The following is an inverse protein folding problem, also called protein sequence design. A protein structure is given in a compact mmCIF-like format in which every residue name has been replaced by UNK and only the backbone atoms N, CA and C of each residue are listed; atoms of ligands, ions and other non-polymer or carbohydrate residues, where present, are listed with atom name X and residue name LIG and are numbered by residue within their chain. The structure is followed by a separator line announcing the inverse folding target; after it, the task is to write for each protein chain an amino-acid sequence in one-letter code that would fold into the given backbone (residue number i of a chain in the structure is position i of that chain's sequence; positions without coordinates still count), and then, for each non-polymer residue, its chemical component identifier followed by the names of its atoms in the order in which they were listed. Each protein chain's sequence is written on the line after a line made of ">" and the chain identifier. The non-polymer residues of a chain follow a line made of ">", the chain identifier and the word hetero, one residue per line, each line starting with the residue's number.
data_IF_424365661235
#
_entry.id   IF_424365661235
#
_cell.length_a   1.000
_cell.length_b   1.000
_cell.length_c   1.000
_cell.angle_alpha   90.00
_cell.angle_beta   90.00
_cell.angle_gamma   90.00
#
_symmetry.space_group_name_H-M   'P 1'
#
loop_
_entity.id
_entity.type
_entity.pdbx_description
1 polymer ?
#
# COMPACT_ATOMS: atom_id res chain seq x y z
N UNK A 1 33.05 -4.21 31.97
CA UNK A 1 32.87 -4.48 30.45
C UNK A 1 32.20 -3.52 29.49
N UNK A 2 33.10 -3.29 28.50
CA UNK A 2 32.76 -1.88 27.63
C UNK A 2 31.60 -2.59 27.01
N UNK A 3 30.45 -1.69 26.48
CA UNK A 3 29.73 -1.84 25.34
C UNK A 3 29.84 -1.02 24.37
N UNK A 4 29.85 -1.15 23.06
CA UNK A 4 29.33 0.04 21.96
C UNK A 4 27.62 0.93 21.98
N UNK A 5 27.57 1.63 22.21
CA UNK A 5 26.44 2.39 22.10
C UNK A 5 26.63 3.50 20.66
N UNK A 6 25.48 3.81 20.11
CA UNK A 6 25.71 4.86 19.09
C UNK A 6 26.25 6.15 19.67
N UNK A 7 27.16 6.82 18.98
CA UNK A 7 27.57 7.97 19.35
C UNK A 7 26.49 8.90 19.18
N UNK A 8 26.64 10.59 20.15
CA UNK A 8 26.19 11.69 19.79
C UNK A 8 27.42 12.54 19.16
N UNK A 9 26.49 13.51 18.84
CA UNK A 9 27.71 14.90 18.31
C UNK A 9 28.31 15.21 19.93
N UNK A 10 27.46 15.36 21.16
CA UNK A 10 27.83 15.47 22.60
C UNK A 10 29.14 14.61 22.72
N UNK A 11 29.18 13.35 22.76
CA UNK A 11 30.19 12.37 22.70
C UNK A 11 31.66 12.95 22.00
N UNK A 12 31.22 13.10 21.10
CA UNK A 12 31.94 14.08 20.13
C UNK A 12 32.79 15.39 20.82
N UNK A 13 32.06 16.39 21.20
CA UNK A 13 32.62 17.44 21.93
C UNK A 13 32.99 17.08 23.59
N UNK A 14 32.84 16.11 23.88
CA UNK A 14 33.56 15.33 25.28
C UNK A 14 34.59 14.80 25.07
N UNK A 15 34.92 14.49 23.69
CA UNK A 15 36.39 13.63 23.89
C UNK A 15 36.05 12.42 24.59
N UNK A 16 35.02 11.56 24.40
CA UNK A 16 34.57 10.36 24.49
C UNK A 16 35.11 9.27 24.06
N UNK A 17 35.63 8.03 24.35
CA UNK A 17 36.12 7.07 23.46
C UNK A 17 35.17 6.49 22.63
N UNK A 18 35.58 6.96 20.96
CA UNK A 18 34.65 6.21 20.10
C UNK A 18 35.17 5.53 19.24
N UNK A 19 34.37 4.58 18.71
CA UNK A 19 34.70 3.77 17.78
C UNK A 19 34.49 3.64 16.70
N UNK A 20 34.92 3.53 15.20
CA UNK A 20 34.13 3.40 14.45
C UNK A 20 34.07 1.91 13.83
N UNK A 21 32.42 1.76 13.50
CA UNK A 21 32.45 -0.38 12.76
C UNK A 21 31.41 0.12 11.54
N UNK A 22 31.14 -0.70 11.05
CA UNK A 22 30.11 -1.08 9.88
C UNK A 22 28.77 -0.28 9.88
N UNK A 23 28.29 0.15 11.20
CA UNK A 23 27.16 0.92 11.89
C UNK A 23 26.89 2.11 12.30
N UNK A 24 28.56 2.70 11.54
CA UNK A 24 28.31 3.98 11.91
C UNK A 24 29.89 4.26 13.32
N UNK A 25 29.75 5.39 13.78
CA UNK A 25 30.34 5.63 15.11
C UNK A 25 29.29 5.63 16.33
N UNK A 26 30.46 4.83 17.06
CA UNK A 26 30.18 4.16 18.34
C UNK A 26 31.10 5.24 19.84
N UNK A 27 30.04 4.94 20.87
CA UNK A 27 30.84 5.08 21.59
C UNK A 27 30.63 4.49 22.96
N UNK A 28 32.10 4.24 23.31
CA UNK A 28 32.22 2.57 24.19
C UNK A 28 31.60 3.56 25.94
N UNK A 29 31.00 2.60 26.10
CA UNK A 29 30.43 2.90 27.17
C UNK A 29 31.11 2.08 28.62
N UNK A 30 31.31 2.22 29.66
CA UNK A 30 31.96 1.06 30.40
C UNK A 30 30.81 0.91 30.88
N UNK A 31 30.47 -0.79 31.60
CA UNK A 31 29.11 -0.83 31.49
C UNK A 31 29.51 -1.81 33.42
N UNK A 32 28.97 -1.44 34.79
CA UNK A 32 29.37 -2.30 35.29
C UNK A 32 29.06 -3.73 35.37
N UNK A 33 28.84 -4.73 36.20
CA UNK A 33 28.26 -6.13 36.25
C UNK A 33 28.20 -6.07 37.71
N UNK A 34 26.90 -6.63 37.96
CA UNK A 34 26.34 -7.15 39.37
C UNK A 34 27.42 -8.49 39.42
N UNK A 35 27.85 -8.23 41.00
CA UNK A 35 28.02 -9.32 41.15
C UNK A 35 27.30 -10.97 41.67
N UNK A 36 27.49 -11.74 42.19
CA UNK A 36 26.65 -12.50 43.20
C UNK A 36 26.17 -12.07 44.05
N UNK A 37 26.80 -11.12 45.17
CA UNK A 37 26.97 -10.82 46.03
C UNK A 37 25.59 -8.83 46.13
N UNK A 38 25.43 -8.89 44.98
CA UNK A 38 24.42 -7.62 44.53
C UNK A 38 23.71 -8.18 44.38
N UNK A 39 23.11 -9.04 43.51
CA UNK A 39 22.33 -10.06 43.43
C UNK A 39 21.55 -10.71 44.32
N UNK A 40 22.39 -11.08 45.84
CA UNK A 40 21.58 -11.47 46.98
C UNK A 40 21.25 -10.70 47.85
N UNK A 41 22.11 -9.68 47.58
CA UNK A 41 21.35 -8.06 48.39
C UNK A 41 20.03 -7.28 47.79
N UNK A 42 20.55 -7.85 46.35
CA UNK A 42 18.62 -7.53 45.68
C UNK A 42 17.70 -8.59 46.44
N UNK A 43 18.33 -9.26 46.13
CA UNK A 43 16.99 -10.48 46.76
C UNK A 43 16.69 -10.52 47.87
N UNK A 44 17.23 -9.67 49.32
CA UNK A 44 17.08 -9.33 50.14
C UNK A 44 16.04 -8.31 50.57
N UNK A 45 16.35 -7.09 49.44
CA UNK A 45 15.70 -5.94 49.51
C UNK A 45 14.00 -6.48 48.84
N UNK A 46 14.12 -7.79 47.82
CA UNK A 46 12.63 -7.70 47.53
C UNK A 46 11.58 -8.68 48.10
N UNK A 47 10.97 -8.66 47.84
CA UNK A 47 9.79 -9.88 48.53
C UNK A 47 10.23 -10.96 48.91
N UNK A 48 10.15 -11.96 49.62
CA UNK A 48 10.86 -13.18 49.76
C UNK A 48 9.96 -13.81 48.69
N UNK A 49 8.52 -13.17 47.96
CA UNK A 49 8.10 -14.49 47.14
C UNK A 49 8.63 -14.21 45.71
N UNK A 50 9.89 -13.48 45.58
CA UNK A 50 10.05 -13.12 44.21
C UNK A 50 10.90 -13.78 43.67
N UNK A 51 11.33 -14.41 42.72
CA UNK A 51 12.21 -14.73 41.87
C UNK A 51 13.49 -14.03 41.14
N UNK A 52 13.77 -13.90 42.04
CA UNK A 52 14.55 -12.51 40.98
C UNK A 52 15.42 -13.22 39.65
N UNK A 53 16.03 -14.69 39.77
CA UNK A 53 16.84 -15.31 38.46
C UNK A 53 15.99 -15.31 38.04
N UNK A 54 14.07 -15.57 37.62
CA UNK A 54 13.10 -16.44 36.94
C UNK A 54 12.54 -14.83 36.15
N UNK A 55 12.39 -13.63 37.37
CA UNK A 55 11.11 -13.03 36.68
C UNK A 55 11.93 -11.67 36.64
N UNK A 56 13.27 -11.53 37.18
CA UNK A 56 13.70 -10.00 36.75
C UNK A 56 15.60 -10.09 36.25
N UNK A 57 16.19 -10.77 36.82
CA UNK A 57 17.02 -10.91 35.93
C UNK A 57 17.76 -12.24 35.70
N UNK A 58 17.18 -12.67 34.55
CA UNK A 58 17.12 -14.15 34.18
C UNK A 58 18.65 -14.49 33.30
N UNK A 59 19.75 -15.08 33.95
CA UNK A 59 20.92 -14.86 33.52
C UNK A 59 20.96 -15.24 31.74
N UNK A 60 22.00 -14.82 30.93
CA UNK A 60 22.00 -15.18 30.05
C UNK A 60 22.84 -16.23 30.36
N UNK A 61 22.89 -17.68 29.65
CA UNK A 61 23.81 -18.79 29.74
C UNK A 61 25.22 -18.76 28.93
N UNK A 62 25.85 -18.64 29.89
CA UNK A 62 27.36 -18.36 29.54
C UNK A 62 27.50 -19.32 27.86
N UNK A 63 27.22 -20.16 27.75
CA UNK A 63 27.13 -20.98 26.55
C UNK A 63 26.43 -20.79 25.17
N UNK A 64 25.53 -20.19 25.32
CA UNK A 64 25.06 -19.33 24.10
C UNK A 64 25.83 -17.74 23.60
N UNK A 65 26.39 -17.80 23.02
CA UNK A 65 26.40 -16.19 21.72
C UNK A 65 25.33 -16.54 21.61
N UNK A 66 24.37 -15.48 21.72
CA UNK A 66 23.16 -15.12 21.38
C UNK A 66 22.86 -15.12 19.84
N UNK A 67 22.26 -16.27 19.75
CA UNK A 67 21.82 -16.96 18.49
C UNK A 67 21.30 -15.51 17.82
N UNK A 68 21.73 -14.53 17.43
CA UNK A 68 21.36 -13.64 16.08
C UNK A 68 20.16 -14.06 15.00
N UNK A 69 20.19 -15.20 15.19
CA UNK A 69 18.57 -15.66 14.44
C UNK A 69 17.80 -15.37 15.68
N UNK A 70 17.51 -16.06 16.45
CA UNK A 70 16.21 -15.84 17.85
C UNK A 70 16.41 -15.08 18.07
N UNK A 71 17.08 -13.39 18.43
CA UNK A 71 16.57 -12.14 18.99
C UNK A 71 16.43 -11.23 17.66
N UNK A 72 16.70 -11.64 15.76
CA UNK A 72 16.18 -11.42 15.25
C UNK A 72 14.55 -11.92 14.48
N UNK A 73 14.42 -12.69 14.97
CA UNK A 73 13.14 -13.64 15.30
C UNK A 73 12.18 -12.71 16.18
N UNK A 74 12.91 -12.63 17.20
CA UNK A 74 12.09 -11.83 18.49
C UNK A 74 11.84 -10.26 18.03
N UNK A 75 12.53 -10.02 17.44
CA UNK A 75 12.45 -8.55 17.00
C UNK A 75 11.61 -8.39 15.38
N UNK A 76 11.24 -9.94 14.82
CA UNK A 76 10.60 -9.78 13.46
C UNK A 76 9.02 -9.96 14.10
N UNK A 77 9.03 -10.21 15.41
CA UNK A 77 7.50 -10.03 16.06
C UNK A 77 7.04 -9.10 15.85
N UNK A 78 5.70 -8.41 15.74
CA UNK A 78 4.82 -7.29 15.63
C UNK A 78 4.50 -6.94 16.91
N UNK A 79 4.60 -7.60 17.70
CA UNK A 79 3.88 -7.02 19.22
C UNK A 79 5.50 -6.39 19.90
N UNK A 80 6.54 -7.24 19.49
CA UNK A 80 7.95 -6.85 19.77
C UNK A 80 7.91 -5.54 18.94
N UNK A 81 7.38 -5.51 18.22
CA UNK A 81 8.35 -4.14 17.21
C UNK A 81 7.47 -2.89 17.45
N UNK A 82 6.06 -3.40 17.88
CA UNK A 82 5.15 -2.03 18.69
C UNK A 82 5.75 -1.86 20.03
N UNK A 83 5.95 -2.30 20.45
CA UNK A 83 6.43 -2.20 21.96
C UNK A 83 7.75 -1.20 21.78
N UNK A 84 8.70 -1.91 20.94
CA UNK A 84 10.07 -0.66 20.85
C UNK A 84 9.35 0.12 19.74
N UNK A 85 9.20 0.41 19.27
CA UNK A 85 8.61 1.87 18.83
C UNK A 85 8.00 2.49 19.25
N UNK A 86 7.31 2.05 20.56
CA UNK A 86 6.60 3.49 21.47
C UNK A 86 8.24 3.68 22.40
N UNK A 87 9.02 3.00 22.77
CA UNK A 87 10.21 3.23 23.19
C UNK A 87 11.15 3.99 22.82
N UNK A 88 11.52 3.71 21.24
CA UNK A 88 12.20 4.42 20.01
C UNK A 88 11.65 6.10 19.81
N UNK A 89 10.13 6.28 19.55
CA UNK A 89 9.97 7.12 19.69
C UNK A 89 9.91 8.01 20.01
N UNK A 90 10.22 7.58 21.71
CA UNK A 90 9.83 8.59 23.09
C UNK A 90 11.47 8.57 23.21
N UNK A 91 12.37 8.00 23.41
CA UNK A 91 13.65 7.82 23.99
C UNK A 91 14.72 8.08 22.83
N UNK A 92 14.26 7.67 21.39
CA UNK A 92 15.48 7.59 20.30
C UNK A 92 16.25 6.42 20.96
N UNK A 93 16.92 5.45 19.47
CA UNK A 93 17.71 4.50 20.16
C UNK A 93 18.85 4.77 20.63
N UNK A 94 19.74 5.96 20.57
CA UNK A 94 20.57 6.80 20.82
C UNK A 94 20.38 6.68 23.09
N UNK A 95 19.50 7.24 23.13
CA UNK A 95 19.35 7.26 24.72
C UNK A 95 18.70 6.12 24.87
N UNK A 96 18.39 5.56 24.67
CA UNK A 96 17.24 4.23 24.75
C UNK A 96 18.20 3.69 25.13
N UNK A 97 19.64 3.21 24.73
CA UNK A 97 20.96 2.11 24.10
C UNK A 97 21.78 2.76 25.45
N UNK A 98 21.77 3.63 25.92
CA UNK A 98 22.40 4.25 27.03
C UNK A 98 21.86 4.21 28.21
N UNK A 99 20.44 4.40 28.29
CA UNK A 99 19.86 4.03 29.33
C UNK A 99 19.70 2.53 29.64
N UNK A 100 19.52 1.85 28.75
CA UNK A 100 19.49 0.73 28.99
C UNK A 100 20.69 -0.40 29.56
N UNK A 101 22.21 0.55 28.98
CA UNK A 101 23.61 -0.29 29.31
C UNK A 101 23.74 0.25 30.82
N UNK A 102 23.27 1.78 31.13
CA UNK A 102 23.32 2.64 32.20
C UNK A 102 22.16 1.89 33.30
N UNK A 103 21.42 1.77 33.42
CA UNK A 103 20.74 0.90 34.15
C UNK A 103 21.45 -0.27 35.45
N UNK A 104 22.55 -1.02 34.92
CA UNK A 104 22.95 -1.72 35.73
C UNK A 104 24.23 -0.93 36.05
N UNK A 105 24.63 -0.09 35.86
CA UNK A 105 25.48 1.05 36.84
C UNK A 105 24.58 1.34 37.91
N UNK A 106 23.91 1.81 37.52
CA UNK A 106 22.69 3.03 38.57
C UNK A 106 22.23 1.83 39.49
N UNK A 107 22.08 0.71 39.43
CA UNK A 107 21.07 -0.38 40.25
C UNK A 107 22.93 -0.73 41.28
N UNK A 108 23.86 -0.67 40.92
CA UNK A 108 25.28 -0.83 41.50
C UNK A 108 25.20 0.56 42.75
N UNK A 109 25.29 0.80 42.11
CA UNK A 109 25.20 2.42 42.92
C UNK A 109 24.74 2.25 43.74
N UNK A 110 23.01 2.25 43.67
CA UNK A 110 21.93 2.23 44.52
C UNK A 110 22.16 1.17 45.37
N UNK A 111 22.68 -0.27 45.40
CA UNK A 111 23.24 -1.26 45.97
C UNK A 111 23.89 -0.78 47.31
N UNK A 112 25.61 0.04 46.74
CA UNK A 112 26.52 0.43 47.42
C UNK A 112 25.69 1.30 48.69
N UNK A 113 25.24 2.72 47.99
CA UNK A 113 24.59 3.42 49.31
C UNK A 113 23.77 3.11 50.25
N UNK A 114 22.74 1.82 49.62
CA UNK A 114 22.13 0.84 50.26
C UNK A 114 23.09 0.76 51.92
N UNK A 115 24.26 -0.06 51.37
CA UNK A 115 25.18 -1.27 52.15
C UNK A 115 25.63 -0.40 53.30
N UNK A 116 26.38 1.20 52.50
CA UNK A 116 26.58 1.63 53.34
C UNK A 116 25.91 2.86 54.49
N UNK A 117 24.99 2.92 54.17
CA UNK A 117 23.59 3.19 54.82
C UNK A 117 23.24 1.83 55.62
N UNK A 118 23.05 0.95 55.90
CA UNK A 118 22.80 0.19 56.93
C UNK A 118 23.99 -0.29 57.78
N UNK A 119 25.38 -0.01 57.14
CA UNK A 119 26.40 -0.32 58.13
C UNK A 119 26.77 0.64 58.81
N UNK A 120 26.49 2.17 58.48
CA UNK A 120 26.12 3.19 59.44
C UNK A 120 25.21 2.75 60.58
N UNK A 121 23.83 2.68 60.20
CA UNK A 121 22.70 2.28 61.43
C UNK A 121 22.96 1.15 62.53
N UNK A 122 24.20 0.28 62.54
CA UNK A 122 24.41 -0.69 63.35
C UNK A 122 25.38 -0.31 63.94
N UNK A 123 26.13 1.30 64.22
CA UNK A 123 26.84 1.79 64.75
C UNK A 123 26.45 2.80 66.19
N UNK A 124 25.33 2.89 66.28
CA UNK A 124 25.03 4.07 67.57
C UNK A 124 23.28 4.63 66.93
N UNK A 125 23.13 3.95 68.90
CA UNK A 125 21.51 3.93 68.80
C UNK A 125 20.84 5.61 69.15
N UNK A 126 21.36 6.56 69.26
CA UNK A 126 20.53 8.03 69.19
C UNK A 126 20.52 8.65 67.69
N UNK A 127 21.60 8.46 67.05
CA UNK A 127 21.86 8.78 65.75
C UNK A 127 21.34 8.39 64.85
N UNK A 128 21.01 7.21 65.10
CA UNK A 128 20.40 6.08 64.39
C UNK A 128 19.04 6.59 64.56
N UNK A 129 18.01 6.97 65.88
CA UNK A 129 16.70 7.38 66.09
C UNK A 129 16.60 8.21 64.91
N UNK A 130 17.41 9.91 64.92
CA UNK A 130 16.93 10.35 64.34
C UNK A 130 16.91 10.94 62.56
N UNK A 131 18.00 9.72 62.46
CA UNK A 131 18.49 9.43 61.32
C UNK A 131 17.01 8.28 60.13
N UNK A 132 16.38 7.78 61.39
CA UNK A 132 15.37 7.07 60.88
C UNK A 132 13.82 7.96 60.90
N UNK A 133 13.71 8.53 61.74
CA UNK A 133 12.72 9.95 61.77
C UNK A 133 12.83 10.72 60.40
N UNK A 134 13.65 10.85 60.26
CA UNK A 134 14.05 11.56 58.68
C UNK A 134 13.78 10.68 57.62
N UNK A 135 14.74 9.54 57.79
CA UNK A 135 13.79 8.45 56.24
C UNK A 135 12.75 8.39 56.49
N UNK A 136 12.17 8.39 57.60
CA UNK A 136 10.48 8.34 57.68
C UNK A 136 9.61 8.79 56.43
N UNK A 137 10.22 10.77 57.01
CA UNK A 137 9.36 11.49 56.55
C UNK A 137 9.74 11.25 55.26
N UNK A 138 10.81 11.33 54.54
CA UNK A 138 11.81 11.19 53.23
C UNK A 138 10.79 10.05 52.48
N UNK A 139 10.17 8.73 53.12
CA UNK A 139 9.64 7.99 52.65
C UNK A 139 8.49 8.68 52.28
N UNK A 140 7.63 9.14 53.14
CA UNK A 140 6.05 9.65 53.12
C UNK A 140 5.95 10.61 52.33
N UNK A 141 7.20 11.49 52.21
CA UNK A 141 7.15 12.90 50.65
C UNK A 141 6.95 11.63 49.88
N UNK A 142 8.09 10.77 49.60
CA UNK A 142 7.99 9.76 48.57
C UNK A 142 7.02 9.16 47.84
N UNK A 143 6.74 8.56 49.02
CA UNK A 143 4.95 8.24 49.20
C UNK A 143 3.64 8.86 48.16
N UNK A 144 3.86 10.11 48.51
CA UNK A 144 2.96 11.25 48.50
C UNK A 144 3.14 11.75 47.27
N UNK A 145 4.07 11.97 46.66
CA UNK A 145 4.74 12.09 45.29
C UNK A 145 4.55 10.92 44.48
N UNK A 146 4.42 9.90 44.38
CA UNK A 146 4.23 8.72 43.73
C UNK A 146 2.93 8.60 43.34
N UNK A 147 1.92 8.61 44.54
CA UNK A 147 0.15 8.61 44.68
C UNK A 147 -0.02 10.23 43.62
N UNK A 148 0.83 11.07 43.27
CA UNK A 148 0.39 12.43 43.02
C UNK A 148 1.03 11.84 41.27
N UNK A 149 1.80 11.19 41.13
CA UNK A 149 2.88 10.57 39.67
C UNK A 149 1.63 10.05 39.52
N UNK A 150 1.26 8.60 40.20
CA UNK A 150 0.49 7.36 39.76
C UNK A 150 -1.15 8.17 39.29
N UNK A 151 -1.39 9.17 39.68
CA UNK A 151 -2.83 9.67 39.49
C UNK A 151 -2.93 10.61 38.15
N UNK A 152 -1.87 11.10 37.95
CA UNK A 152 -1.54 12.08 36.62
C UNK A 152 -1.14 11.24 35.80
N UNK A 153 -0.42 9.98 35.62
CA UNK A 153 -0.33 9.00 34.78
C UNK A 153 -1.78 8.12 34.71
N UNK A 154 -2.32 8.61 35.26
CA UNK A 154 -4.27 7.53 34.90
C UNK A 154 -4.86 7.72 34.29
N UNK A 155 -4.92 9.69 34.53
CA UNK A 155 -5.72 10.28 33.96
C UNK A 155 -4.93 10.39 32.75
N UNK A 156 -3.82 10.95 32.11
CA UNK A 156 -3.33 11.07 31.26
C UNK A 156 -3.44 9.58 29.99
N UNK A 157 -3.29 8.57 30.38
CA UNK A 157 -3.56 6.80 29.79
C UNK A 157 -5.30 7.04 29.59
N UNK A 158 -6.16 7.73 30.32
CA UNK A 158 -7.24 7.54 30.27
C UNK A 158 -7.64 8.67 28.94
N UNK A 159 -7.10 10.17 28.91
CA UNK A 159 -7.53 10.60 27.97
C UNK A 159 -6.86 9.65 26.90
N UNK A 160 -5.75 10.02 26.42
CA UNK A 160 -4.63 8.78 25.24
C UNK A 160 -5.91 8.05 24.64
N UNK A 161 -6.37 7.01 25.69
CA UNK A 161 -7.07 6.21 25.34
C UNK A 161 -8.94 6.57 24.96
N UNK A 162 -9.29 7.53 25.32
CA UNK A 162 -10.46 8.45 24.77
C UNK A 162 -10.19 8.84 23.86
N UNK A 163 -9.19 9.40 23.53
CA UNK A 163 -8.78 9.89 22.09
C UNK A 163 -8.74 8.81 20.94
N UNK A 164 -8.35 7.98 20.91
CA UNK A 164 -7.99 6.87 20.14
C UNK A 164 -9.45 6.07 19.86
N UNK A 165 -10.15 6.28 20.75
CA UNK A 165 -11.43 5.40 20.91
C UNK A 165 -12.14 6.38 19.93
N UNK A 166 -11.94 8.06 19.70
CA UNK A 166 -12.93 8.56 19.18
C UNK A 166 -12.55 8.80 17.78
N UNK A 167 -11.29 7.96 17.58
CA UNK A 167 -10.28 8.74 16.07
C UNK A 167 -11.11 7.26 15.33
N UNK A 168 -10.49 5.91 16.24
CA UNK A 168 -11.16 4.68 15.37
C UNK A 168 -12.70 4.64 14.99
N UNK A 169 -13.69 5.38 15.74
CA UNK A 169 -15.30 5.46 15.85
C UNK A 169 -15.12 6.59 14.25
N UNK A 170 -14.57 7.58 14.15
CA UNK A 170 -14.17 8.47 12.88
C UNK A 170 -14.03 7.70 12.02
N UNK A 171 -13.15 7.00 11.76
CA UNK A 171 -12.45 6.10 10.39
C UNK A 171 -13.52 5.17 10.28
N UNK A 172 -14.06 4.58 11.54
CA UNK A 172 -15.08 3.66 11.45
C UNK A 172 -16.64 4.21 10.38
N UNK A 173 -16.44 4.92 10.80
CA UNK A 173 -18.04 5.61 10.41
C UNK A 173 -17.52 6.49 9.08
N UNK A 174 -16.20 6.77 8.14
CA UNK A 174 -15.96 7.31 7.43
C UNK A 174 -16.22 6.04 6.44
N UNK A 175 -15.21 5.00 6.52
CA UNK A 175 -15.29 4.02 5.42
C UNK A 175 -16.36 3.63 5.24
N UNK A 176 -17.22 3.47 6.70
CA UNK A 176 -19.14 3.21 6.16
C UNK A 176 -19.45 3.95 4.96
N UNK A 177 -19.16 5.29 5.24
CA UNK A 177 -19.75 6.15 4.23
C UNK A 177 -19.21 5.81 2.74
N UNK A 178 -17.77 5.86 2.98
CA UNK A 178 -17.38 5.63 1.92
C UNK A 178 -17.69 4.11 0.95
N UNK A 179 -17.78 3.21 1.12
CA UNK A 179 -18.11 2.07 0.64
C UNK A 179 -19.81 2.31 0.66
N UNK A 180 -20.68 2.83 0.78
CA UNK A 180 -21.83 2.96 0.68
C UNK A 180 -22.07 4.18 -0.80
N UNK A 181 -21.16 5.14 -0.39
CA UNK A 181 -20.96 5.92 -1.69
C UNK A 181 -20.23 5.15 -2.95
N UNK A 182 -19.28 4.41 -2.79
CA UNK A 182 -19.09 3.46 -3.95
C UNK A 182 -20.01 2.78 -4.26
N UNK A 183 -20.61 1.78 -3.70
CA UNK A 183 -22.22 1.47 -3.98
C UNK A 183 -23.07 1.85 -4.79
N UNK A 184 -23.33 3.27 -4.25
CA UNK A 184 -24.15 3.79 -5.09
C UNK A 184 -23.58 4.10 -6.46
N UNK A 185 -22.58 4.74 -6.24
CA UNK A 185 -21.66 5.03 -7.84
C UNK A 185 -21.93 4.07 -8.89
N UNK A 186 -21.21 2.88 -7.97
CA UNK A 186 -21.30 1.68 -9.15
C UNK A 186 -22.89 1.04 -9.75
N UNK A 187 -23.57 1.37 -8.87
CA UNK A 187 -25.33 1.38 -9.18
C UNK A 187 -26.00 2.47 -10.32
N UNK A 188 -24.64 3.59 -10.16
CA UNK A 188 -25.45 4.79 -10.85
C UNK A 188 -24.50 4.52 -12.34
N UNK A 189 -23.66 4.15 -12.68
CA UNK A 189 -22.89 3.55 -13.57
C UNK A 189 -23.50 2.81 -14.57
N UNK A 190 -23.93 1.51 -13.21
CA UNK A 190 -24.67 0.30 -14.16
C UNK A 190 -25.97 0.70 -14.90
N UNK A 191 -26.48 1.64 -13.92
CA UNK A 191 -27.69 2.06 -14.46
C UNK A 191 -27.70 2.97 -15.85
N UNK A 192 -26.88 3.85 -15.97
CA UNK A 192 -26.03 4.72 -17.39
C UNK A 192 -25.70 4.16 -18.22
N UNK A 193 -24.84 2.36 -18.40
CA UNK A 193 -24.48 1.66 -18.92
C UNK A 193 -25.60 0.48 -19.77
N UNK A 194 -26.65 0.88 -18.49
CA UNK A 194 -27.87 -0.40 -19.34
C UNK A 194 -29.21 0.88 -20.18
N UNK A 195 -29.11 2.17 -19.89
CA UNK A 195 -29.69 3.04 -19.97
C UNK A 195 -29.08 3.29 -21.63
N UNK A 196 -27.53 2.75 -22.10
CA UNK A 196 -27.02 3.53 -23.32
C UNK A 196 -27.23 2.78 -23.88
N UNK A 197 -27.10 1.26 -23.84
CA UNK A 197 -27.89 -0.22 -23.90
C UNK A 197 -29.09 -0.51 -24.40
N UNK A 198 -30.00 0.37 -24.34
CA UNK A 198 -31.10 0.41 -24.36
C UNK A 198 -31.38 1.36 -25.32
N UNK A 199 -30.59 2.47 -25.64
CA UNK A 199 -30.94 3.39 -26.56
C UNK A 199 -30.39 2.90 -27.89
N UNK A 200 -28.87 2.23 -28.05
CA UNK A 200 -28.47 1.43 -28.71
C UNK A 200 -29.17 0.35 -29.71
N UNK A 201 -29.97 -0.83 -28.43
CA UNK A 201 -30.64 -1.44 -28.98
C UNK A 201 -32.23 -0.44 -30.15
N UNK A 202 -32.73 0.16 -29.50
CA UNK A 202 -33.74 1.32 -30.24
C UNK A 202 -33.08 1.81 -31.56
N UNK A 203 -32.08 2.14 -31.51
CA UNK A 203 -30.95 2.44 -33.10
C UNK A 203 -31.44 1.43 -34.20
N UNK A 204 -30.42 0.10 -33.35
CA UNK A 204 -30.32 -0.75 -34.32
C UNK A 204 -32.43 -1.27 -34.98
N UNK A 205 -32.70 -1.02 -34.08
CA UNK A 205 -34.32 -1.95 -34.55
C UNK A 205 -34.67 -0.93 -35.43
N UNK A 206 -34.47 0.68 -34.81
CA UNK A 206 -35.18 1.68 -35.98
C UNK A 206 -34.11 1.19 -37.57
N UNK A 207 -32.68 1.35 -37.43
CA UNK A 207 -32.11 1.31 -38.46
C UNK A 207 -32.48 -0.39 -39.45
N UNK A 208 -32.82 -1.37 -38.59
CA UNK A 208 -33.59 -3.03 -39.34
C UNK A 208 -34.81 -2.15 -39.65
N UNK A 209 -35.64 -1.22 -39.25
CA UNK A 209 -36.83 -0.98 -39.57
C UNK A 209 -36.77 -0.54 -41.40
N UNK A 210 -35.66 0.68 -41.47
CA UNK A 210 -35.48 1.54 -42.11
C UNK A 210 -35.10 0.63 -43.34
N UNK A 211 -34.03 -0.33 -42.77
CA UNK A 211 -33.40 -0.95 -44.13
C UNK A 211 -34.66 -2.12 -44.67
N UNK A 212 -35.40 -2.66 -44.06
CA UNK A 212 -36.65 -3.49 -44.73
C UNK A 212 -37.54 -2.52 -45.03
N UNK A 213 -37.49 -1.36 -44.59
CA UNK A 213 -38.66 -0.63 -45.49
C UNK A 213 -38.06 0.38 -46.82
N UNK A 214 -36.92 0.37 -46.71
CA UNK A 214 -36.22 0.78 -47.93
C UNK A 214 -35.90 -0.12 -49.05
N UNK A 215 -36.29 -0.13 -50.32
CA UNK A 215 -35.40 -0.36 -50.92
C UNK A 215 -34.01 -0.34 -50.94
N UNK A 216 -33.11 -1.43 -50.36
CA UNK A 216 -31.70 -0.99 -50.51
C UNK A 216 -30.74 0.07 -51.26
N UNK A 217 -31.05 1.30 -50.97
CA UNK A 217 -29.96 1.68 -52.55
C UNK A 217 -28.33 1.55 -51.49
N UNK A 218 -27.69 1.21 -52.94
CA UNK A 218 -26.50 0.73 -53.22
C UNK A 218 -25.53 2.29 -52.99
N UNK A 219 -25.88 3.01 -53.90
CA UNK A 219 -25.27 4.02 -53.72
C UNK A 219 -24.96 5.19 -52.71
N UNK A 220 -25.98 5.02 -52.00
CA UNK A 220 -26.68 5.57 -50.58
C UNK A 220 -25.87 5.22 -49.61
N UNK A 221 -25.43 3.63 -49.36
CA UNK A 221 -24.96 2.73 -48.68
C UNK A 221 -23.30 3.28 -48.88
N UNK A 222 -22.87 3.16 -50.19
CA UNK A 222 -21.40 3.27 -50.19
C UNK A 222 -21.16 4.55 -50.39
N UNK A 223 -21.71 5.79 -50.41
CA UNK A 223 -21.31 7.17 -49.97
C UNK A 223 -21.35 7.34 -48.57
N UNK A 224 -22.40 6.92 -47.34
CA UNK A 224 -21.92 6.44 -46.18
C UNK A 224 -21.04 6.15 -45.60
N UNK A 225 -20.58 4.90 -46.12
CA UNK A 225 -18.81 4.37 -45.71
C UNK A 225 -17.82 4.79 -46.61
N UNK A 226 -17.86 6.08 -47.23
CA UNK A 226 -16.92 6.94 -47.51
C UNK A 226 -16.74 8.16 -46.24
N UNK A 227 -18.02 8.68 -45.79
CA UNK A 227 -18.38 9.86 -45.31
C UNK A 227 -17.66 9.61 -43.99
N UNK A 228 -17.38 8.86 -43.22
CA UNK A 228 -17.02 8.70 -42.12
C UNK A 228 -15.22 8.53 -41.53
N UNK A 229 -14.27 8.50 -42.49
CA UNK A 229 -12.97 8.50 -42.61
C UNK A 229 -12.49 7.00 -41.78
N UNK A 230 -13.92 6.10 -42.54
CA UNK A 230 -13.93 4.40 -42.85
C UNK A 230 -13.16 4.09 -43.71
N UNK A 231 -12.06 3.65 -44.01
CA UNK A 231 -11.35 3.62 -45.24
C UNK A 231 -11.92 1.75 -45.22
N UNK A 232 -12.46 2.05 -47.13
CA UNK A 232 -13.20 0.85 -46.89
C UNK A 232 -12.38 0.41 -48.63
N UNK A 233 -11.23 -0.51 -48.26
CA UNK A 233 -10.02 -1.40 -48.88
C UNK A 233 -10.80 -2.09 -50.16
N UNK A 234 -11.03 -2.14 -51.68
CA UNK A 234 -11.41 -2.85 -52.04
C UNK A 234 -11.81 -2.57 -53.63
N UNK A 235 -12.19 -3.53 -54.02
CA UNK A 235 -13.20 -3.67 -55.57
C UNK A 235 -14.48 -3.34 -55.60
N UNK A 236 -14.52 -1.96 -55.20
CA UNK A 236 -16.14 -0.97 -55.38
C UNK A 236 -16.94 -0.99 -56.29
N UNK A 237 -16.41 -1.27 -57.48
CA UNK A 237 -17.50 -1.49 -58.90
C UNK A 237 -18.53 -2.66 -58.07
N UNK A 238 -17.47 -4.51 -57.79
CA UNK A 238 -18.16 -5.19 -57.59
C UNK A 238 -18.72 -5.55 -56.38
N UNK A 239 -18.47 -4.45 -55.01
CA UNK A 239 -18.89 -4.15 -53.91
C UNK A 239 -20.65 -3.49 -54.58
N UNK A 240 -20.73 -2.75 -55.23
CA UNK A 240 -21.91 -2.09 -55.77
C UNK A 240 -22.76 -3.03 -56.54
N UNK A 241 -22.20 -4.01 -57.12
CA UNK A 241 -22.87 -4.99 -58.20
C UNK A 241 -23.26 -5.70 -57.28
N UNK A 242 -22.67 -6.83 -56.07
CA UNK A 242 -23.02 -7.50 -54.98
C UNK A 242 -24.63 -6.75 -54.22
N UNK A 243 -24.32 -5.82 -54.23
CA UNK A 243 -25.83 -5.01 -53.35
C UNK A 243 -26.98 -4.69 -54.64
N UNK A 244 -26.64 -4.57 -55.47
CA UNK A 244 -27.99 -4.58 -56.63
C UNK A 244 -28.23 -5.45 -56.91
N UNK A 245 -27.58 -6.97 -56.74
CA UNK A 245 -28.01 -7.72 -57.20
C UNK A 245 -28.82 -8.63 -55.46
N UNK A 246 -28.23 -7.95 -54.28
CA UNK A 246 -28.96 -8.67 -53.16
C UNK A 246 -30.09 -7.81 -52.91
N UNK A 247 -30.39 -6.14 -53.07
CA UNK A 247 -31.65 -5.67 -53.58
C UNK A 247 -32.95 -6.08 -54.40
N UNK A 248 -32.50 -6.83 -55.33
CA UNK A 248 -32.86 -7.49 -56.30
C UNK A 248 -32.76 -8.98 -56.11
N UNK A 249 -32.89 -9.53 -54.71
CA UNK A 249 -33.25 -10.45 -54.39
C UNK A 249 -32.63 -11.55 -55.36
N UNK A 250 -31.49 -11.45 -56.26
CA UNK A 250 -30.86 -12.31 -57.10
C UNK A 250 -29.44 -12.99 -56.73
N UNK A 251 -29.10 -14.08 -56.85
CA UNK A 251 -28.06 -14.80 -56.21
C UNK A 251 -26.81 -14.36 -57.20
N UNK A 252 -25.67 -13.88 -56.10
CA UNK A 252 -23.99 -13.80 -57.08
C UNK A 252 -24.53 -15.02 -57.70
N UNK A 253 -23.32 -14.44 -59.05
CA UNK A 253 -22.86 -15.53 -59.88
C UNK A 253 -21.97 -16.59 -59.31
N UNK A 254 -21.95 -18.00 -59.77
CA UNK A 254 -21.29 -18.78 -58.91
C UNK A 254 -19.93 -18.38 -59.11
N UNK A 255 -19.15 -17.78 -59.85
CA UNK A 255 -17.82 -17.51 -60.14
C UNK A 255 -17.42 -16.36 -58.76
N UNK A 256 -18.11 -15.69 -58.12
CA UNK A 256 -18.06 -14.59 -57.24
C UNK A 256 -17.68 -15.75 -55.85
N UNK A 257 -16.36 -15.56 -55.45
CA UNK A 257 -15.91 -15.73 -53.97
C UNK A 257 -15.90 -14.70 -53.18
N UNK A 258 -17.00 -14.12 -52.32
CA UNK A 258 -16.49 -13.14 -51.25
C UNK A 258 -16.59 -13.22 -50.12
N UNK A 259 -15.32 -13.18 -49.49
CA UNK A 259 -14.29 -13.01 -48.45
C UNK A 259 -14.63 -11.54 -47.60
N UNK A 260 -15.19 -11.53 -46.29
CA UNK A 260 -14.75 -9.98 -45.63
C UNK A 260 -13.75 -10.10 -44.84
N UNK A 261 -12.74 -9.49 -44.71
CA UNK A 261 -12.02 -9.20 -43.52
C UNK A 261 -11.88 -8.09 -43.13
N UNK A 262 -12.30 -8.00 -41.44
CA UNK A 262 -12.04 -7.27 -40.64
C UNK A 262 -11.17 -6.69 -40.76
N UNK A 263 -9.63 -5.51 -40.61
CA UNK A 263 -8.31 -5.49 -39.81
C UNK A 263 -8.09 -4.12 -39.64
N UNK A 264 -7.39 -4.30 -38.84
CA UNK A 264 -6.78 -2.93 -38.34
C UNK A 264 -5.74 -2.69 -39.04
N UNK A 265 -5.29 -1.59 -39.57
CA UNK A 265 -4.32 -1.31 -40.62
C UNK A 265 -3.43 -0.43 -40.39
N UNK A 266 -1.82 -1.08 -39.62
CA UNK A 266 -0.72 -0.34 -39.27
C UNK A 266 0.31 0.29 -40.88
N UNK A 267 -0.33 -0.51 -41.89
CA UNK A 267 0.90 -0.61 -43.23
C UNK A 267 0.35 0.10 -44.23
N UNK A 268 1.18 1.37 -44.38
CA UNK A 268 0.70 2.51 -45.85
C UNK A 268 0.91 2.10 -46.68
N UNK A 269 1.57 0.60 -47.11
CA UNK A 269 1.58 0.22 -48.74
C UNK A 269 0.27 -0.20 -49.34
N UNK A 270 -0.70 -0.75 -48.69
CA UNK A 270 -2.12 -0.94 -49.92
C UNK A 270 -3.08 0.49 -49.68
N UNK A 271 -2.83 0.64 -51.08
CA UNK A 271 -3.31 2.06 -51.89
C UNK A 271 -4.38 1.55 -52.41
N UNK A 272 -5.66 1.38 -52.25
CA UNK A 272 -6.63 0.84 -53.44
C UNK A 272 -6.92 2.79 -54.24
N UNK A 273 -7.65 2.21 -55.49
CA UNK A 273 -8.12 3.23 -56.07
C UNK A 273 -9.41 3.40 -55.33
N UNK A 274 -9.98 5.14 -55.41
CA UNK A 274 -10.55 6.18 -54.66
C UNK A 274 -11.94 5.55 -55.07
N UNK A 275 -13.08 5.74 -54.05
CA UNK A 275 -14.13 5.59 -54.63
C UNK A 275 -14.85 6.70 -55.00
N UNK A 276 -15.35 6.98 -56.12
CA UNK A 276 -16.16 8.14 -56.86
C UNK A 276 -17.68 8.50 -56.37
N UNK A 277 -18.02 8.82 -55.43
CA UNK A 277 -19.25 9.60 -54.98
C UNK A 277 -20.09 9.34 -56.07
N UNK A 278 -21.34 9.29 -55.94
CA UNK A 278 -22.24 8.82 -56.95
C UNK A 278 -23.27 10.30 -56.27
N UNK A 279 -23.24 11.35 -57.42
CA UNK A 279 -24.55 12.50 -57.52
C UNK A 279 -25.99 12.41 -56.38
N UNK A 280 -25.62 12.81 -55.15
CA UNK A 280 -26.90 12.53 -54.21
C UNK A 280 -27.42 14.09 -54.59
N UNK A 281 -28.97 13.61 -54.97
CA UNK A 281 -29.92 14.69 -54.83
C UNK A 281 -30.12 15.27 -53.54
N UNK A 282 -28.91 16.60 -53.68
CA UNK A 282 -29.11 17.21 -52.04
C UNK A 282 -30.40 17.48 -50.77
N UNK A 283 -30.88 16.57 -50.35
CA UNK A 283 -31.99 16.72 -49.26
C UNK A 283 -31.38 16.08 -47.91
N UNK A 284 -30.37 16.26 -47.65
CA UNK A 284 -30.25 16.03 -45.92
C UNK A 284 -29.14 16.73 -44.88
N UNK A 285 -29.99 17.92 -44.55
CA UNK A 285 -28.86 18.22 -43.32
C UNK A 285 -28.82 17.55 -42.57
N UNK A 286 -27.34 16.37 -42.09
CA UNK A 286 -26.73 15.47 -41.34
C UNK A 286 -26.10 16.16 -40.72
N UNK A 287 -26.47 16.43 -39.34
CA UNK A 287 -25.85 17.20 -38.68
C UNK A 287 -24.84 16.21 -37.87
N UNK A 288 -23.12 16.82 -38.14
CA UNK A 288 -22.11 16.29 -37.35
C UNK A 288 -21.50 15.74 -36.26
N UNK A 289 -21.97 14.58 -35.52
CA UNK A 289 -21.50 13.89 -34.16
C UNK A 289 -20.03 13.33 -34.51
N UNK A 290 -19.17 14.14 -34.10
CA UNK A 290 -17.62 13.76 -34.30
C UNK A 290 -17.53 12.89 -32.65
N UNK A 291 -17.55 11.49 -33.23
CA UNK A 291 -16.65 10.72 -32.42
C UNK A 291 -15.73 9.51 -32.77
N UNK A 292 -14.70 9.52 -32.73
CA UNK A 292 -13.53 8.65 -33.44
C UNK A 292 -13.12 7.54 -32.58
N UNK A 293 -14.07 6.88 -33.66
CA UNK A 293 -13.28 5.31 -33.25
C UNK A 293 -13.16 5.02 -35.39
N UNK A 294 -11.88 4.62 -35.16
CA UNK A 294 -11.10 4.22 -36.43
C UNK A 294 -11.39 2.57 -36.49
N UNK A 295 -12.33 2.10 -37.25
CA UNK A 295 -12.19 0.69 -37.85
C UNK A 295 -11.74 1.06 -39.44
N UNK A 296 -11.34 0.26 -39.76
CA UNK A 296 -11.36 0.22 -41.78
C UNK A 296 -11.51 -1.40 -41.92
N UNK A 297 -12.28 -1.84 -42.89
CA UNK A 297 -12.53 -2.62 -43.94
C UNK A 297 -12.33 -3.04 -44.66
N UNK A 298 -11.82 -4.23 -45.36
CA UNK A 298 -10.59 -4.64 -46.10
C UNK A 298 -11.51 -5.68 -46.86
N UNK A 299 -11.93 -5.71 -47.97
CA UNK A 299 -12.05 -6.59 -49.21
C UNK A 299 -11.06 -6.76 -50.17
N UNK A 300 -10.74 -7.75 -50.44
CA UNK A 300 -9.63 -8.41 -51.60
C UNK A 300 -10.45 -9.70 -51.81
N UNK A 301 -10.21 -9.54 -53.24
CA UNK A 301 -10.80 -10.33 -54.14
C UNK A 301 -9.50 -10.92 -55.08
N UNK A 302 -9.58 -12.38 -55.67
CA UNK A 302 -8.45 -12.72 -56.73
C UNK A 302 -8.99 -13.39 -57.95
N UNK A 303 -8.78 -13.01 -58.82
CA UNK A 303 -9.26 -13.56 -60.47
C UNK A 303 -8.31 -14.81 -60.81
N UNK A 304 -9.13 -15.86 -61.11
CA UNK A 304 -8.45 -16.95 -62.11
C UNK A 304 -8.37 -16.58 -63.14
N UNK A 305 -7.77 -15.59 -63.93
CA UNK A 305 -7.82 -15.87 -65.06
C UNK A 305 -7.16 -16.99 -65.59
N UNK A 306 -7.95 -18.02 -66.88
CA UNK A 306 -8.40 -19.15 -67.21
C UNK A 306 -7.25 -18.77 -68.54
N UNK A 307 -5.82 -19.22 -68.35
CA UNK A 307 -5.10 -19.19 -69.50
C UNK A 307 -5.26 -20.33 -70.60
N UNK A 308 -6.01 -20.60 -71.81
CA UNK A 308 -6.40 -21.53 -72.87
C UNK A 308 -5.05 -22.57 -72.72
N UNK A 309 -5.31 -23.74 -72.54
CA UNK A 309 -4.63 -25.02 -73.58
C UNK A 309 -4.65 -24.70 -74.78
N UNK A 310 -3.35 -24.56 -75.31
CA UNK A 310 -3.37 -24.82 -76.71
C UNK A 310 -2.59 -26.32 -76.93
N UNK A 311 -3.63 -26.99 -77.70
CA UNK A 311 -3.66 -28.22 -78.44
C UNK A 311 -2.32 -28.47 -79.02
N UNK A 312 -1.03 -28.82 -79.65
CA UNK A 312 -0.19 -29.54 -80.52
C UNK A 312 0.83 -29.83 -79.94
#
# INVERSE_FOLDING_TARGET
>A
MFVGVPATTADLSNGRLLSGDYGGVECLLGVESLSEEDVQFLAKLLSPDVDIRREILTPLADTLEPDSNEFLLALKNISTKREMASLLRHYGAQDLARKVFGMTTLVKRLLDKYRALEASTQRSSSQATRRALKDFEEVRQVRADYSLLQTYWHQEAVIARSYIISVLKKHTHDYKREAQEHERQEVHSKRASLSDHDELQKVVYDLENRLKASALDPSRLLNFLHRHDTRVDGNWPRLKALLEKFRDHQDPPEAWKTQIFVNTLDDPTLRPEPYVFADESDDSEEKETRDLVRSTVVFASQEHQVFGSFSG
#
